data_IF_635852439729
#
_entry.id   IF_635852439729
#
_cell.length_a   1.000
_cell.length_b   1.000
_cell.length_c   1.000
_cell.angle_alpha   90.00
_cell.angle_beta   90.00
_cell.angle_gamma   90.00
#
_symmetry.space_group_name_H-M   'P 1'
#
loop_
_entity.id
_entity.type
_entity.pdbx_description
1 polymer ?
#
# COMPACT_ATOMS: atom_id res chain seq x y z
N UNK A 1 -18.84 15.25 5.62
CA UNK A 1 -17.73 14.52 6.77
C UNK A 1 -17.63 12.80 5.99
N UNK A 2 -16.96 12.39 5.16
CA UNK A 2 -16.95 10.97 4.42
C UNK A 2 -15.55 10.24 5.19
N UNK A 3 -15.67 9.07 5.17
CA UNK A 3 -14.67 8.10 5.58
C UNK A 3 -13.76 8.03 4.20
N UNK A 4 -12.35 8.06 4.23
CA UNK A 4 -11.74 8.38 3.54
C UNK A 4 -10.29 7.19 4.07
N UNK A 5 -10.30 5.91 3.27
CA UNK A 5 -9.33 5.20 3.58
C UNK A 5 -7.96 5.72 2.58
N UNK A 6 -7.10 6.27 2.78
CA UNK A 6 -5.92 6.55 1.84
C UNK A 6 -4.65 5.65 1.77
N UNK A 7 -4.22 4.83 0.63
CA UNK A 7 -3.02 4.23 0.46
C UNK A 7 -2.05 4.63 -0.10
N UNK A 8 -1.08 5.10 0.76
CA UNK A 8 0.38 5.48 0.34
C UNK A 8 1.43 4.54 -0.30
N UNK A 9 1.52 4.82 -1.48
CA UNK A 9 2.51 5.24 -2.51
C UNK A 9 4.17 4.64 -1.91
N UNK A 10 5.03 4.58 -2.70
CA UNK A 10 6.54 4.23 -2.13
C UNK A 10 6.90 5.41 -1.75
N UNK A 11 6.71 6.62 -2.87
CA UNK A 11 7.04 7.82 -2.93
C UNK A 11 6.27 8.83 -1.78
N UNK A 12 6.03 8.15 -1.23
CA UNK A 12 4.92 8.96 0.44
C UNK A 12 6.26 8.53 1.37
N UNK A 13 6.99 7.98 1.28
CA UNK A 13 8.23 7.53 2.04
C UNK A 13 9.37 7.46 1.51
N UNK A 14 9.70 7.25 0.53
CA UNK A 14 11.30 7.19 -0.45
C UNK A 14 11.09 7.70 -1.06
N UNK A 15 12.44 8.38 -1.10
CA UNK A 15 13.31 9.22 -1.78
C UNK A 15 14.51 8.65 -2.58
N UNK A 16 15.00 9.38 -3.78
CA UNK A 16 16.46 9.13 -4.50
C UNK A 16 17.27 8.47 -3.40
N UNK A 17 17.51 9.22 -2.01
CA UNK A 17 17.76 9.38 -0.70
C UNK A 17 16.94 8.14 -0.10
N UNK A 18 17.72 7.10 0.16
CA UNK A 18 17.16 6.00 1.33
C UNK A 18 17.76 6.19 3.23
N UNK A 19 18.48 7.52 3.23
CA UNK A 19 18.90 7.63 4.62
C UNK A 19 17.22 7.94 5.44
N UNK A 20 17.37 7.62 6.60
CA UNK A 20 16.48 8.03 7.54
C UNK A 20 16.02 9.17 7.44
N UNK A 21 16.43 10.45 7.02
CA UNK A 21 16.22 12.23 7.26
C UNK A 21 15.75 12.16 5.80
N UNK A 22 16.08 11.36 5.13
CA UNK A 22 15.14 11.27 3.88
C UNK A 22 14.23 11.49 3.86
N UNK A 23 13.83 9.95 4.08
CA UNK A 23 12.58 9.50 4.18
C UNK A 23 11.36 9.62 5.27
N UNK A 24 11.91 10.72 6.47
CA UNK A 24 11.01 11.41 7.05
C UNK A 24 10.71 13.02 6.53
N UNK A 25 11.81 13.44 5.53
CA UNK A 25 11.20 14.84 4.80
C UNK A 25 10.58 14.10 3.69
N UNK A 26 10.41 12.83 3.56
CA UNK A 26 9.62 12.72 2.46
C UNK A 26 7.92 12.72 3.12
N UNK A 27 8.35 11.41 3.79
CA UNK A 27 6.85 11.69 5.14
C UNK A 27 5.76 12.74 5.69
N UNK A 28 6.87 14.12 6.30
CA UNK A 28 6.84 15.65 6.17
C UNK A 28 5.97 15.91 4.75
N UNK A 29 6.33 16.32 3.55
CA UNK A 29 5.88 16.07 2.58
C UNK A 29 4.65 16.05 2.05
N UNK A 30 4.54 14.56 2.58
CA UNK A 30 2.96 13.25 2.41
C UNK A 30 2.28 13.67 3.83
N UNK A 31 2.05 13.93 4.91
CA UNK A 31 1.63 14.82 5.85
C UNK A 31 1.11 15.92 5.52
N UNK A 32 1.44 16.80 4.46
CA UNK A 32 1.24 18.26 4.43
C UNK A 32 0.13 17.84 3.10
N UNK A 33 -0.17 17.14 2.22
CA UNK A 33 -0.98 16.91 1.79
C UNK A 33 -2.01 16.05 2.36
N UNK A 34 -1.95 15.07 2.94
CA UNK A 34 -2.76 14.42 4.14
C UNK A 34 -3.81 14.82 4.73
N UNK A 35 -3.31 15.93 5.48
CA UNK A 35 -3.90 17.40 6.03
C UNK A 35 -5.29 18.01 4.98
N UNK A 36 -5.21 18.20 3.76
CA UNK A 36 -5.99 18.47 3.03
C UNK A 36 -7.36 17.86 3.25
N UNK A 37 -7.80 16.35 3.33
CA UNK A 37 -8.61 15.88 3.35
C UNK A 37 -9.10 15.87 4.69
N UNK A 38 -8.66 16.14 6.01
CA UNK A 38 -9.25 16.88 7.28
C UNK A 38 -9.57 17.97 7.09
N UNK A 39 -9.22 19.23 6.36
CA UNK A 39 -9.39 20.19 5.98
C UNK A 39 -10.92 20.23 5.21
N UNK A 40 -11.14 19.37 4.62
CA UNK A 40 -12.44 19.10 3.84
C UNK A 40 -13.46 18.56 4.80
N UNK A 41 -12.99 18.11 5.88
CA UNK A 41 -14.16 17.61 7.31
C UNK A 41 -13.98 16.16 6.68
N UNK A 42 -13.22 15.65 6.44
CA UNK A 42 -13.18 13.89 5.88
C UNK A 42 -12.82 13.40 7.22
N UNK A 43 -12.95 11.92 7.63
CA UNK A 43 -12.10 10.79 8.64
C UNK A 43 -11.29 10.27 7.78
N UNK A 44 -10.06 10.70 7.79
CA UNK A 44 -8.95 10.18 7.51
C UNK A 44 -8.64 8.59 7.88
N UNK A 45 -8.18 7.52 7.85
CA UNK A 45 -7.26 6.28 7.48
C UNK A 45 -6.21 6.39 6.68
N UNK A 46 -5.27 5.96 7.37
CA UNK A 46 -4.00 6.16 6.37
C UNK A 46 -3.53 4.66 6.47
N UNK A 47 -2.83 4.31 5.75
CA UNK A 47 -2.29 2.86 5.36
C UNK A 47 -0.74 3.00 4.39
N UNK A 48 0.28 2.41 4.14
CA UNK A 48 1.43 2.73 3.74
C UNK A 48 1.73 1.32 2.82
N UNK A 49 2.99 1.46 1.73
CA UNK A 49 3.84 0.10 1.65
C UNK A 49 4.98 0.72 2.43
N UNK A 50 5.46 -0.86 2.58
CA UNK A 50 6.60 -0.56 3.18
C UNK A 50 7.94 -1.53 2.65
N UNK A 51 7.48 -1.76 0.70
CA UNK A 51 8.49 -2.70 0.36
C UNK A 51 9.88 -2.19 0.41
N UNK A 52 10.51 -1.11 0.24
CA UNK A 52 12.11 -0.73 0.44
C UNK A 52 12.82 -0.88 1.49
N UNK A 53 12.02 -0.98 2.89
CA UNK A 53 12.08 -0.20 4.06
C UNK A 53 12.70 -2.19 4.71
N UNK A 54 11.34 -3.09 4.54
CA UNK A 54 11.31 -3.85 4.46
C UNK A 54 12.12 -4.68 4.53
N UNK A 55 12.63 -5.02 2.77
CA UNK A 55 13.82 -5.55 2.33
C UNK A 55 15.31 -5.26 2.75
N UNK A 56 15.32 -3.63 2.92
CA UNK A 56 16.27 -2.82 3.69
C UNK A 56 16.53 -3.93 5.17
N UNK A 57 15.73 -3.82 5.76
CA UNK A 57 15.70 -4.41 7.18
C UNK A 57 16.43 -5.94 7.33
N UNK A 58 15.50 -6.44 6.38
CA UNK A 58 15.95 -7.94 5.95
C UNK A 58 17.50 -8.04 5.58
N UNK A 59 17.99 -7.50 4.74
CA UNK A 59 19.28 -6.98 4.62
C UNK A 59 20.28 -6.99 6.02
N UNK A 60 20.21 -5.86 6.46
CA UNK A 60 20.47 -6.21 7.93
C UNK A 60 20.28 -7.00 8.97
N UNK A 61 19.52 -7.91 9.05
CA UNK A 61 18.83 -8.88 9.50
C UNK A 61 20.16 -10.12 9.23
N UNK A 62 20.16 -10.49 8.05
CA UNK A 62 20.71 -11.13 7.62
C UNK A 62 22.46 -11.05 7.76
N UNK A 63 22.88 -9.63 7.39
CA UNK A 63 24.04 -9.41 7.71
C UNK A 63 24.67 -9.81 9.39
N UNK A 64 23.83 -9.56 10.19
CA UNK A 64 23.86 -9.43 11.46
C UNK A 64 23.49 -11.18 12.05
N UNK A 65 23.20 -11.79 11.19
CA UNK A 65 22.50 -13.34 11.40
C UNK A 65 23.81 -14.06 12.16
N UNK A 66 23.67 -14.88 13.18
CA UNK A 66 24.53 -15.32 13.89
C UNK A 66 23.60 -16.36 14.72
N UNK A 67 24.38 -17.69 15.66
CA UNK A 67 23.72 -18.32 16.82
C UNK A 67 23.49 -17.57 17.77
N UNK A 68 23.99 -16.66 17.75
CA UNK A 68 24.35 -15.65 19.59
C UNK A 68 23.25 -14.30 19.15
N UNK A 69 23.14 -14.41 17.79
CA UNK A 69 22.42 -13.08 17.06
C UNK A 69 21.48 -13.45 15.54
N UNK A 70 20.58 -14.50 16.16
CA UNK A 70 19.63 -15.31 14.88
C UNK A 70 19.11 -13.58 14.14
N UNK A 71 18.71 -14.19 12.89
CA UNK A 71 18.32 -13.24 11.98
C UNK A 71 16.58 -13.36 12.33
N UNK A 72 15.95 -11.76 12.40
CA UNK A 72 14.19 -12.24 12.43
C UNK A 72 13.64 -12.58 10.92
N UNK A 73 12.94 -13.26 11.53
CA UNK A 73 12.12 -13.72 9.78
C UNK A 73 11.24 -12.05 9.53
N UNK A 74 10.83 -12.40 8.36
CA UNK A 74 10.35 -11.63 7.39
C UNK A 74 8.71 -10.47 7.78
N UNK A 75 7.99 -11.36 8.72
CA UNK A 75 6.94 -11.10 9.23
C UNK A 75 7.22 -10.27 10.18
N UNK A 76 8.17 -10.55 10.84
CA UNK A 76 8.63 -9.87 12.53
C UNK A 76 9.59 -8.47 11.58
N UNK A 77 9.93 -8.51 11.02
CA UNK A 77 10.32 -7.67 10.17
C UNK A 77 9.52 -6.64 9.58
N UNK A 78 8.31 -7.44 8.75
CA UNK A 78 7.00 -6.32 8.74
C UNK A 78 6.52 -5.47 9.59
N UNK A 79 6.94 -6.11 10.96
CA UNK A 79 6.18 -5.53 12.37
C UNK A 79 7.11 -4.55 12.76
N UNK A 80 8.19 -4.50 12.74
CA UNK A 80 9.53 -3.58 12.61
C UNK A 80 9.10 -2.68 12.32
N UNK A 81 8.73 -2.08 10.39
CA UNK A 81 8.57 -1.75 9.68
C UNK A 81 7.30 -0.86 9.60
N UNK A 82 6.01 -1.37 10.52
CA UNK A 82 4.87 -0.54 10.94
C UNK A 82 5.42 0.66 11.94
N UNK A 83 6.06 -0.20 13.04
CA UNK A 83 6.34 0.55 14.31
C UNK A 83 7.21 1.72 13.69
N UNK A 84 8.40 1.35 12.82
CA UNK A 84 9.42 2.68 12.21
C UNK A 84 8.64 3.71 11.28
N UNK A 85 7.79 3.35 10.12
CA UNK A 85 7.22 4.47 9.74
C UNK A 85 5.75 4.26 10.18
N UNK A 86 5.24 4.08 10.72
CA UNK A 86 4.44 5.07 11.83
C UNK A 86 4.24 5.52 12.76
N UNK A 87 5.55 5.46 13.45
CA UNK A 87 6.30 6.65 14.36
C UNK A 87 6.65 8.27 13.35
N UNK A 88 7.02 7.65 12.12
CA UNK A 88 7.43 9.11 11.35
C UNK A 88 5.98 9.35 10.91
N UNK A 89 4.96 9.12 10.43
CA UNK A 89 3.61 9.90 10.37
C UNK A 89 3.11 9.84 11.42
N UNK A 90 2.93 9.66 12.43
CA UNK A 90 2.50 9.69 13.85
C UNK A 90 3.11 11.42 14.05
N UNK A 91 4.30 11.34 14.33
CA UNK A 91 5.07 12.34 14.00
C UNK A 91 4.73 13.88 12.88
N UNK A 92 5.25 13.52 11.99
CA UNK A 92 4.54 14.47 10.93
C UNK A 92 3.11 15.16 10.55
N UNK A 93 2.20 13.92 10.98
CA UNK A 93 0.54 14.66 10.71
C UNK A 93 0.04 15.03 12.27
N UNK A 94 1.03 14.73 13.29
CA UNK A 94 0.79 15.87 14.96
C UNK A 94 1.29 16.82 14.70
N UNK A 95 2.09 17.40 14.02
CA UNK A 95 3.01 18.55 13.68
C UNK A 95 2.01 19.31 12.68
N UNK A 96 1.89 18.21 11.56
CA UNK A 96 0.95 19.70 10.30
C UNK A 96 -0.43 20.07 10.71
N UNK A 97 -1.30 19.38 11.79
CA UNK A 97 -2.53 19.69 12.58
C UNK A 97 -2.43 20.63 13.64
N UNK A 98 -1.13 20.54 14.31
CA UNK A 98 -0.74 21.68 14.97
C UNK A 98 -0.41 22.81 14.55
N UNK A 99 0.06 22.84 13.78
CA UNK A 99 0.34 23.99 12.85
C UNK A 99 -0.79 24.77 11.89
N UNK A 100 -1.74 24.09 11.74
CA UNK A 100 -3.40 24.05 11.26
C UNK A 100 -4.62 24.57 12.79
N UNK A 101 -3.40 24.36 14.11
CA UNK A 101 -4.61 25.06 14.93
C UNK A 101 -5.55 23.63 15.02
N UNK A 102 -5.29 22.60 14.50
CA UNK A 102 -6.16 21.11 14.69
C UNK A 102 -6.00 20.47 15.72
N UNK A 103 -6.73 20.21 17.00
CA UNK A 103 -6.15 19.34 18.13
C UNK A 103 -6.91 17.91 17.62
N UNK A 104 -6.47 17.06 17.02
CA UNK A 104 -6.96 15.65 16.77
C UNK A 104 -5.76 14.76 17.50
N UNK A 105 -6.00 13.78 17.87
CA UNK A 105 -4.68 12.36 17.87
C UNK A 105 -4.48 11.47 16.65
N UNK A 106 -3.30 11.08 16.07
CA UNK A 106 -2.67 10.47 15.19
C UNK A 106 -2.19 9.32 16.30
N UNK A 107 -2.24 7.85 15.66
CA UNK A 107 -2.19 6.63 16.14
C UNK A 107 -1.95 5.65 15.00
N UNK A 108 -0.90 4.74 15.46
CA UNK A 108 -0.18 3.89 14.59
C UNK A 108 -0.27 2.89 15.43
N UNK A 109 -0.87 1.63 14.71
CA UNK A 109 -1.46 0.25 15.09
C UNK A 109 -1.30 -0.70 14.47
N UNK A 110 -0.28 -1.42 15.31
CA UNK A 110 0.59 -2.77 15.05
C UNK A 110 -0.65 -3.69 14.11
N UNK A 111 -0.68 -4.11 12.65
CA UNK A 111 -1.95 -4.82 12.35
C UNK A 111 -1.39 -5.51 11.70
N UNK A 112 -1.91 -6.98 12.30
CA UNK A 112 -2.35 -8.16 11.29
C UNK A 112 -2.91 -8.21 9.98
N UNK A 113 -2.75 -9.32 9.15
CA UNK A 113 -3.50 -9.65 8.27
C UNK A 113 -3.55 -11.24 8.08
N UNK A 114 -5.08 -11.26 8.46
CA UNK A 114 -5.40 -12.65 8.08
C UNK A 114 -5.11 -12.95 6.69
N UNK A 115 -4.22 -13.99 6.09
CA UNK A 115 -3.87 -15.02 4.99
C UNK A 115 -4.72 -16.76 4.77
N UNK A 116 -4.99 -16.82 3.84
CA UNK A 116 -4.97 -18.32 3.48
C UNK A 116 -3.57 -18.76 3.73
N UNK A 117 -3.84 -20.23 4.59
CA UNK A 117 -2.48 -21.32 4.77
C UNK A 117 -1.87 -21.68 3.43
N UNK A 118 -3.56 -22.26 2.33
CA UNK A 118 -2.88 -22.77 1.03
C UNK A 118 -3.33 -21.33 0.13
N UNK A 119 -3.09 -20.27 0.11
CA UNK A 119 -2.89 -19.34 -0.75
C UNK A 119 -1.50 -19.46 -1.83
N UNK A 120 -2.00 -19.70 -3.06
CA UNK A 120 -0.89 -20.29 -4.38
C UNK A 120 0.32 -19.49 -4.24
N UNK A 121 0.10 -17.90 -4.04
CA UNK A 121 1.35 -16.91 -3.86
C UNK A 121 2.42 -17.55 -2.74
N UNK A 122 2.62 -18.44 -1.92
CA UNK A 122 3.29 -19.39 -0.83
C UNK A 122 4.32 -20.18 -2.15
N UNK A 123 3.66 -20.78 -3.37
CA UNK A 123 4.84 -21.60 -3.90
C UNK A 123 5.11 -20.90 -4.95
N UNK A 124 3.92 -19.38 -5.92
CA UNK A 124 4.40 -18.79 -6.97
C UNK A 124 4.78 -17.28 -6.29
N UNK A 125 6.28 -17.14 -5.70
CA UNK A 125 6.49 -15.45 -4.90
C UNK A 125 6.56 -14.45 -6.29
N UNK A 126 6.21 -13.38 -6.31
CA UNK A 126 6.35 -12.71 -7.09
C UNK A 126 6.20 -11.32 -6.45
N UNK A 127 5.52 -10.76 -5.16
CA UNK A 127 5.84 -9.17 -4.95
C UNK A 127 7.37 -9.39 -4.45
N UNK A 128 8.12 -8.20 -5.12
CA UNK A 128 9.53 -7.68 -5.47
C UNK A 128 9.87 -6.97 -3.83
N UNK A 129 10.86 -7.38 -3.02
CA UNK A 129 11.61 -6.25 -1.59
C UNK A 129 13.32 -6.25 -2.07
N UNK A 130 13.19 -5.17 -0.98
CA UNK A 130 14.50 -4.84 -1.11
C UNK A 130 15.07 -3.82 -2.04
N UNK A 131 16.34 -3.90 -2.26
CA UNK A 131 16.91 -3.16 -3.22
C UNK A 131 16.86 -3.57 -4.66
N UNK A 132 17.84 -2.86 -5.87
CA UNK A 132 18.15 -3.52 -6.73
C UNK A 132 19.23 -3.87 -6.80
N UNK A 133 19.50 -5.04 -7.73
CA UNK A 133 20.49 -5.86 -7.93
C UNK A 133 21.05 -5.19 -9.27
N UNK A 134 22.00 -5.61 -9.77
CA UNK A 134 22.75 -6.11 -11.03
C UNK A 134 22.83 -7.35 -11.41
N UNK A 135 22.84 -7.98 -12.69
CA UNK A 135 23.10 -9.23 -13.15
C UNK A 135 24.40 -9.89 -12.89
N UNK A 136 25.14 -9.15 -12.85
CA UNK A 136 26.50 -9.53 -12.26
C UNK A 136 26.43 -10.01 -10.76
N UNK A 137 25.72 -9.60 -10.05
CA UNK A 137 25.65 -9.52 -8.17
C UNK A 137 24.72 -11.26 -8.31
N UNK A 138 23.92 -11.40 -9.11
CA UNK A 138 22.86 -12.56 -8.71
C UNK A 138 24.22 -13.81 -8.44
N UNK A 139 24.96 -14.19 -8.98
CA UNK A 139 25.33 -15.80 -8.73
C UNK A 139 26.17 -15.96 -6.99
N UNK A 140 26.24 -14.37 -6.58
CA UNK A 140 27.20 -14.55 -5.33
C UNK A 140 25.59 -14.41 -4.51
N UNK A 141 24.87 -13.99 -4.60
CA UNK A 141 23.40 -13.58 -3.68
C UNK A 141 22.64 -15.09 -3.91
N UNK A 142 23.06 -15.89 -5.17
CA UNK A 142 22.43 -17.32 -5.03
C UNK A 142 23.06 -18.46 -4.20
N UNK A 143 24.25 -18.13 -3.97
CA UNK A 143 25.48 -18.38 -3.34
C UNK A 143 25.37 -18.37 -1.62
N UNK A 144 25.36 -17.07 -1.27
CA UNK A 144 24.99 -16.62 0.28
C UNK A 144 23.00 -17.06 0.50
N UNK A 145 22.61 -17.18 -0.35
CA UNK A 145 21.13 -17.11 -0.27
C UNK A 145 20.74 -18.07 -1.16
N UNK A 146 20.51 -19.59 -1.22
CA UNK A 146 20.27 -20.56 -2.06
C UNK A 146 18.97 -20.68 -2.36
N UNK A 147 17.98 -19.99 -0.92
CA UNK A 147 16.28 -20.15 -1.12
C UNK A 147 16.17 -18.85 -1.69
N UNK A 148 16.33 -17.80 -2.21
CA UNK A 148 15.91 -16.88 -2.50
C UNK A 148 15.50 -16.63 -4.29
N UNK A 149 14.49 -16.38 -4.20
CA UNK A 149 13.66 -16.49 -5.88
C UNK A 149 14.16 -14.87 -5.95
N UNK A 150 15.02 -14.92 -7.01
CA UNK A 150 15.18 -13.30 -7.58
C UNK A 150 14.71 -13.47 -8.90
N UNK A 151 14.50 -12.48 -9.42
CA UNK A 151 13.49 -11.73 -10.61
C UNK A 151 14.21 -10.64 -11.35
N UNK A 152 13.66 -10.49 -12.33
CA UNK A 152 13.76 -9.25 -13.27
C UNK A 152 12.80 -8.07 -13.02
N UNK A 153 12.58 -6.95 -12.70
CA UNK A 153 12.13 -5.73 -12.11
C UNK A 153 11.90 -5.18 -13.65
N UNK A 154 10.98 -4.95 -14.58
CA UNK A 154 10.63 -3.83 -15.58
C UNK A 154 11.95 -3.13 -15.93
N UNK A 155 12.87 -3.96 -16.44
CA UNK A 155 14.18 -3.13 -17.03
C UNK A 155 15.25 -2.57 -15.67
N UNK A 156 14.63 -2.29 -14.66
CA UNK A 156 15.32 -1.46 -13.44
C UNK A 156 16.30 -2.64 -12.80
N UNK A 157 16.68 -3.94 -13.20
CA UNK A 157 17.32 -4.62 -12.46
C UNK A 157 16.75 -6.03 -11.78
N UNK A 158 17.51 -6.47 -11.08
CA UNK A 158 17.22 -7.85 -10.13
C UNK A 158 16.43 -7.35 -8.85
N UNK A 159 15.41 -7.89 -8.32
CA UNK A 159 14.88 -7.97 -6.83
C UNK A 159 14.68 -9.32 -6.04
N UNK A 160 15.23 -9.55 -5.40
CA UNK A 160 14.32 -10.94 -4.32
C UNK A 160 12.63 -10.52 -4.30
N UNK A 161 12.11 -11.54 -4.58
CA UNK A 161 10.30 -11.77 -4.94
C UNK A 161 10.35 -12.73 -3.54
N UNK A 162 9.01 -12.35 -3.26
CA UNK A 162 8.91 -12.98 -1.77
C UNK A 162 7.26 -13.18 -2.11
N UNK A 163 6.41 -14.19 -1.30
CA UNK A 163 4.96 -14.29 -1.35
C UNK A 163 4.33 -13.04 -1.27
N UNK A 164 3.03 -13.09 -2.12
CA UNK A 164 2.24 -12.07 -1.75
C UNK A 164 0.60 -12.40 -1.56
N UNK A 165 -0.02 -13.26 -0.66
CA UNK A 165 -0.93 -13.77 -0.82
C UNK A 165 -2.14 -13.01 -0.34
N UNK A 166 -3.38 -12.77 -0.65
CA UNK A 166 -4.63 -11.84 -0.64
C UNK A 166 -5.20 -11.72 0.96
N UNK A 167 -4.93 -10.89 1.48
CA UNK A 167 -6.08 -10.30 2.35
C UNK A 167 -7.23 -10.69 2.43
N UNK A 168 -7.36 -12.17 3.56
CA UNK A 168 -8.36 -12.06 3.83
C UNK A 168 -9.51 -11.43 4.63
N UNK A 169 -8.65 -10.74 5.76
CA UNK A 169 -9.24 -10.15 6.85
C UNK A 169 -8.38 -9.31 7.76
N UNK A 170 -8.63 -8.12 8.41
CA UNK A 170 -7.80 -7.16 9.38
C UNK A 170 -7.97 -7.97 10.54
N UNK A 171 -6.95 -8.24 11.54
CA UNK A 171 -7.77 -8.73 12.30
C UNK A 171 -7.91 -7.39 13.69
N UNK A 172 -7.31 -6.59 13.34
CA UNK A 172 -7.67 -5.51 14.30
C UNK A 172 -8.70 -4.28 13.57
N UNK A 173 -9.33 -4.63 13.19
CA UNK A 173 -10.58 -4.21 12.60
C UNK A 173 -11.64 -3.52 13.38
N UNK A 174 -11.84 -4.29 14.19
CA UNK A 174 -13.27 -3.70 15.24
C UNK A 174 -12.26 -2.62 16.19
N UNK A 175 -11.19 -2.47 16.74
CA UNK A 175 -10.53 -2.08 17.47
C UNK A 175 -10.21 -0.49 16.57
N UNK A 176 -9.98 -0.80 15.10
CA UNK A 176 -10.01 0.56 14.39
C UNK A 176 -10.87 1.26 14.26
N UNK A 177 -12.05 0.61 13.96
CA UNK A 177 -13.41 1.41 13.40
C UNK A 177 -13.48 2.16 15.24
N UNK A 178 -13.61 1.18 16.29
CA UNK A 178 -13.34 2.59 17.20
C UNK A 178 -12.57 3.61 17.32
N UNK A 179 -11.68 3.48 17.28
CA UNK A 179 -10.12 4.40 16.74
C UNK A 179 -11.15 5.73 16.18
N UNK A 180 -11.61 5.27 14.42
CA UNK A 180 -11.80 5.91 13.83
C UNK A 180 -13.40 6.95 14.69
N UNK A 181 -14.10 6.39 15.21
CA UNK A 181 -15.55 6.63 15.95
C UNK A 181 -14.94 7.59 16.92
N UNK A 182 -13.86 7.53 17.67
CA UNK A 182 -13.34 8.59 18.80
C UNK A 182 -12.66 9.86 17.89
N UNK A 183 -12.36 9.83 16.57
CA UNK A 183 -12.12 10.70 15.52
C UNK A 183 -10.73 11.03 15.40
N UNK A 184 -9.89 9.81 16.02
CA UNK A 184 -8.49 9.70 16.13
C UNK A 184 -8.20 9.37 14.48
N UNK A 185 -6.77 9.84 14.16
CA UNK A 185 -6.58 9.26 13.02
C UNK A 185 -5.60 8.10 13.01
N UNK A 186 -5.86 7.14 12.60
CA UNK A 186 -5.37 5.87 12.25
C UNK A 186 -4.41 5.18 11.35
N UNK A 187 -3.26 5.21 11.47
CA UNK A 187 -2.45 4.55 10.61
C UNK A 187 -2.71 2.63 10.89
N UNK A 188 -2.66 2.10 10.11
CA UNK A 188 -2.72 1.15 10.15
C UNK A 188 -2.56 0.18 8.57
N UNK A 189 -2.41 -1.23 8.67
CA UNK A 189 -1.83 -2.19 7.73
C UNK A 189 -0.71 -1.75 7.24
N UNK A 190 0.17 -1.20 7.57
CA UNK A 190 1.65 -0.64 7.56
C UNK A 190 1.94 -1.74 6.62
N UNK A 191 3.14 -2.16 5.35
CA UNK A 191 3.06 -3.09 4.41
C UNK A 191 2.15 -3.76 3.70
N UNK A 192 0.97 -3.69 4.00
CA UNK A 192 -0.29 -4.49 3.75
C UNK A 192 -0.60 -5.30 5.13
N UNK A 193 0.30 -5.32 6.52
CA UNK A 193 0.07 -5.89 7.69
C UNK A 193 0.59 -6.90 7.68
N UNK A 194 0.95 -7.55 9.01
CA UNK A 194 1.97 -8.95 9.72
C UNK A 194 0.88 -10.30 8.91
N UNK A 195 1.86 -11.06 7.99
CA UNK A 195 0.79 -11.26 7.28
C UNK A 195 0.73 -12.69 8.19
N UNK A 196 -0.72 -13.75 8.72
CA UNK A 196 -0.59 -14.17 9.92
C UNK A 196 -1.85 -15.44 9.36
N UNK A 197 -1.63 -16.87 9.57
CA UNK A 197 -2.86 -17.65 9.17
C UNK A 197 -3.17 -18.45 11.17
N UNK A 198 -4.53 -18.78 10.57
CA UNK A 198 -5.50 -19.13 12.48
C UNK A 198 -4.96 -20.23 12.09
N UNK A 199 -4.38 -20.76 13.21
CA UNK A 199 -4.06 -22.32 13.89
C UNK A 199 -4.68 -22.49 14.75
N UNK A 200 -6.23 -22.97 14.88
CA UNK A 200 -7.57 -22.71 15.71
C UNK A 200 -7.17 -21.67 16.39
N UNK A 201 -6.78 -21.54 17.62
CA UNK A 201 -7.11 -20.40 18.63
C UNK A 201 -5.87 -19.25 18.48
N UNK A 202 -5.08 -19.45 17.61
CA UNK A 202 -3.53 -19.13 17.58
C UNK A 202 -3.54 -18.26 16.00
N UNK A 203 -2.76 -17.33 15.89
CA UNK A 203 -2.20 -16.35 14.71
C UNK A 203 -1.16 -16.76 14.73
N UNK A 204 -0.24 -17.48 13.84
CA UNK A 204 0.69 -17.78 12.65
C UNK A 204 1.68 -17.05 12.12
N UNK A 205 2.48 -16.11 12.40
CA UNK A 205 3.17 -15.39 11.36
C UNK A 205 3.37 -16.27 9.95
N UNK A 206 3.86 -15.59 8.95
CA UNK A 206 4.12 -16.08 7.31
C UNK A 206 5.04 -15.67 6.62
N UNK A 207 5.76 -15.95 6.29
CA UNK A 207 6.94 -14.75 5.63
C UNK A 207 5.93 -14.39 4.38
N UNK A 208 5.73 -13.67 4.27
CA UNK A 208 5.12 -12.85 3.33
C UNK A 208 5.22 -11.85 3.23
N UNK A 209 4.68 -10.86 1.94
CA UNK A 209 4.23 -9.21 1.86
C UNK A 209 3.12 -9.34 0.99
N UNK A 210 1.71 -8.72 1.86
CA UNK A 210 0.87 -8.22 1.18
C UNK A 210 0.85 -7.34 0.44
N UNK A 211 0.19 -7.33 -0.27
CA UNK A 211 0.00 -6.00 -1.37
C UNK A 211 -1.00 -5.04 -0.59
N UNK A 212 -0.36 -3.89 -0.75
CA UNK A 212 -0.97 -3.12 0.41
C UNK A 212 -2.21 -2.13 -0.21
N UNK A 213 -2.28 -2.30 -1.62
CA UNK A 213 -3.38 -1.99 -2.48
C UNK A 213 -5.23 -2.68 -2.20
N UNK A 214 -4.39 -4.07 -2.36
CA UNK A 214 -5.14 -5.21 -2.13
C UNK A 214 -5.91 -4.80 -0.07
N UNK A 215 -5.09 -4.40 0.89
CA UNK A 215 -4.75 -4.88 1.88
C UNK A 215 -5.64 -3.14 2.80
N UNK A 216 -5.67 -2.21 1.96
CA UNK A 216 -6.06 -1.23 2.09
C UNK A 216 -7.62 -1.17 1.74
N UNK A 217 -7.67 -1.64 0.17
CA UNK A 217 -9.03 -2.38 -0.30
C UNK A 217 -10.00 -3.02 1.19
N UNK A 218 -9.35 -3.92 1.59
CA UNK A 218 -9.82 -5.12 2.11
C UNK A 218 -10.15 -3.83 4.09
N UNK A 219 -9.63 -3.29 4.80
CA UNK A 219 -9.77 -2.41 6.07
C UNK A 219 -10.73 -1.85 5.29
N UNK A 220 -10.96 -1.09 3.98
CA UNK A 220 -11.90 0.23 3.87
C UNK A 220 -13.21 -0.43 3.68
N UNK A 221 -13.39 -1.78 3.15
CA UNK A 221 -14.58 -2.11 3.49
C UNK A 221 -14.85 -3.02 4.27
N UNK A 222 -14.16 -3.33 5.55
CA UNK A 222 -14.47 -3.50 7.07
C UNK A 222 -14.81 -2.75 7.79
N UNK A 223 -14.66 -1.69 7.41
CA UNK A 223 -14.75 -0.10 8.73
C UNK A 223 -16.11 0.62 7.82
N UNK A 224 -16.38 0.35 6.86
CA UNK A 224 -17.71 0.98 6.00
C UNK A 224 -17.05 2.44 5.77
N UNK A 225 -16.51 2.37 4.72
CA UNK A 225 -15.36 3.53 3.98
C UNK A 225 -16.31 4.38 3.02
N UNK A 226 -16.54 5.51 2.71
CA UNK A 226 -17.41 5.78 1.76
C UNK A 226 -16.25 5.74 0.53
N UNK A 227 -15.32 6.09 0.58
CA UNK A 227 -14.28 6.27 -0.39
C UNK A 227 -12.79 5.29 -0.14
N UNK A 228 -12.15 4.82 -0.96
CA UNK A 228 -10.96 4.39 -1.33
C UNK A 228 -9.83 5.36 -2.27
N UNK A 229 -8.97 5.62 -1.74
CA UNK A 229 -8.30 6.67 -1.92
C UNK A 229 -6.56 5.79 -2.51
N UNK A 230 -5.76 5.80 -3.49
CA UNK A 230 -4.75 4.87 -3.32
C UNK A 230 -3.55 6.26 -4.38
N UNK A 231 -2.74 6.77 -3.44
CA UNK A 231 -1.95 7.40 -4.19
C UNK A 231 -0.89 6.89 -4.80
N UNK A 232 -0.57 7.37 -5.92
CA UNK A 232 0.66 6.80 -6.96
C UNK A 232 1.62 8.06 -7.32
N UNK A 233 2.44 7.70 -7.54
CA UNK A 233 3.44 8.55 -8.51
C UNK A 233 3.11 8.70 -10.48
N UNK A 234 2.15 8.04 -11.16
CA UNK A 234 1.77 8.03 -12.30
C UNK A 234 0.76 8.63 -12.86
N UNK A 235 0.04 9.66 -12.06
CA UNK A 235 -1.36 10.58 -12.09
C UNK A 235 -2.22 9.56 -11.91
N UNK A 236 -3.11 9.30 -12.86
CA UNK A 236 -4.29 8.64 -12.88
C UNK A 236 -3.83 6.95 -13.48
N UNK A 237 -5.32 6.17 -14.17
CA UNK A 237 -4.83 4.88 -14.82
C UNK A 237 -5.08 5.22 -16.37
N UNK A 238 -4.18 4.94 -17.24
CA UNK A 238 -4.47 4.86 -18.91
C UNK A 238 -4.61 3.55 -19.27
N UNK A 239 -5.61 3.48 -20.58
CA UNK A 239 -5.46 3.23 -21.67
C UNK A 239 -4.21 3.68 -22.55
N UNK A 240 -3.43 2.03 -22.69
CA UNK A 240 -2.22 2.15 -23.92
C UNK A 240 -1.07 2.77 -23.39
N UNK A 241 -0.75 2.86 -21.87
CA UNK A 241 0.26 3.29 -21.70
C UNK A 241 1.49 3.26 -21.50
N UNK A 242 2.19 4.76 -21.81
CA UNK A 242 3.66 4.44 -22.60
C UNK A 242 3.34 4.29 -24.19
N UNK A 243 2.34 4.64 -24.77
CA UNK A 243 2.54 3.90 -26.79
C UNK A 243 2.10 5.50 -26.89
N UNK A 244 2.02 6.24 -27.89
CA UNK A 244 1.61 7.62 -28.86
C UNK A 244 -0.36 7.22 -28.46
N UNK A 245 -0.98 6.72 -28.74
CA UNK A 245 -2.68 6.59 -28.30
C UNK A 245 -2.91 6.07 -26.60
N UNK A 246 -1.71 6.73 -25.40
CA UNK A 246 -2.01 6.41 -24.17
C UNK A 246 -3.03 6.91 -24.17
N UNK A 247 -4.61 7.15 -23.44
CA UNK A 247 -5.52 7.92 -23.06
C UNK A 247 -5.75 7.64 -21.14
N UNK A 248 -5.94 8.63 -20.70
CA UNK A 248 -6.11 9.22 -19.29
C UNK A 248 -7.63 8.76 -18.91
N UNK A 249 -8.14 7.30 -17.81
CA UNK A 249 -9.37 7.56 -17.46
C UNK A 249 -9.59 8.22 -16.47
N UNK A 250 -10.56 9.10 -16.94
CA UNK A 250 -11.33 10.39 -15.54
C UNK A 250 -12.39 9.31 -14.72
N UNK A 251 -13.21 8.88 -15.31
CA UNK A 251 -13.71 7.80 -14.50
C UNK A 251 -14.55 6.95 -15.62
N UNK A 252 -14.54 5.85 -14.60
CA UNK A 252 -14.65 4.35 -15.79
C UNK A 252 -15.38 3.49 -14.71
N UNK A 253 -16.43 2.29 -15.01
CA UNK A 253 -16.73 1.65 -14.54
C UNK A 253 -16.31 0.24 -14.31
N UNK A 254 -16.65 -0.47 -13.09
CA UNK A 254 -15.75 -1.49 -12.89
C UNK A 254 -16.06 -2.55 -14.05
N UNK A 255 -17.42 -2.66 -14.69
CA UNK A 255 -17.41 -3.62 -16.12
C UNK A 255 -16.46 -3.51 -17.00
N UNK A 256 -16.37 -2.22 -17.40
CA UNK A 256 -15.12 -1.92 -18.71
C UNK A 256 -13.53 -2.19 -17.92
N UNK A 257 -13.49 -1.59 -16.82
CA UNK A 257 -11.78 -1.75 -16.55
C UNK A 257 -11.50 -3.27 -16.56
N UNK A 258 -12.60 -4.29 -15.77
CA UNK A 258 -12.52 -5.34 -15.84
C UNK A 258 -12.33 -6.21 -16.94
N UNK A 259 -12.62 -5.58 -18.38
CA UNK A 259 -11.83 -6.29 -19.53
C UNK A 259 -10.49 -6.23 -19.62
N UNK A 260 -9.99 -4.73 -19.28
CA UNK A 260 -8.86 -4.69 -19.53
C UNK A 260 -7.58 -5.37 -18.68
N UNK A 261 -8.62 -5.35 -17.27
CA UNK A 261 -7.95 -6.36 -16.46
C UNK A 261 -7.44 -7.68 -17.45
N UNK A 262 -8.69 -8.73 -17.80
CA UNK A 262 -9.05 -9.79 -18.01
C UNK A 262 -7.87 -9.96 -19.32
N UNK A 263 -7.76 -9.23 -20.09
CA UNK A 263 -6.65 -8.65 -21.65
C UNK A 263 -5.42 -8.32 -20.48
N UNK A 264 -4.96 -8.66 -19.54
CA UNK A 264 -3.57 -8.04 -19.61
C UNK A 264 -3.07 -7.21 -20.03
N UNK A 265 -3.84 -6.26 -19.85
CA UNK A 265 -3.32 -4.54 -20.17
C UNK A 265 -2.78 -3.83 -19.41
N UNK A 266 -3.06 -4.13 -18.27
CA UNK A 266 -2.07 -3.09 -17.15
C UNK A 266 -0.68 -4.11 -16.47
N UNK A 267 0.10 -3.21 -16.24
CA UNK A 267 1.44 -2.94 -15.72
C UNK A 267 1.18 -4.34 -14.35
N UNK A 268 2.17 -5.63 -14.62
CA UNK A 268 1.26 -6.54 -12.88
C UNK A 268 2.25 -5.94 -11.69
N UNK A 269 3.34 -5.14 -12.20
CA UNK A 269 3.88 -4.88 -10.59
C UNK A 269 3.48 -3.73 -10.09
N UNK A 270 2.69 -3.05 -10.82
CA UNK A 270 2.58 -1.64 -10.42
C UNK A 270 0.96 -1.38 -10.39
N UNK A 271 0.87 -0.73 -11.69
CA UNK A 271 -1.01 -0.63 -11.92
C UNK A 271 -2.21 -1.42 -11.77
N UNK A 272 -1.40 -2.92 -12.02
CA UNK A 272 -2.59 -4.09 -12.01
C UNK A 272 -3.16 -4.32 -10.77
N UNK A 273 -2.31 -4.03 -9.84
CA UNK A 273 -2.95 -4.67 -8.12
C UNK A 273 -3.70 -3.72 -7.71
N UNK A 274 -3.51 -2.24 -8.08
CA UNK A 274 -4.53 -1.27 -7.89
C UNK A 274 -5.79 -1.00 -8.43
N UNK A 275 -5.97 -0.88 -9.79
CA UNK A 275 -6.91 -1.47 -10.45
C UNK A 275 -7.90 -2.59 -9.84
N UNK A 276 -7.00 -3.80 -9.51
CA UNK A 276 -7.67 -4.91 -8.98
C UNK A 276 -8.28 -4.84 -7.84
N UNK A 277 -7.62 -4.24 -6.68
CA UNK A 277 -7.77 -3.44 -5.53
C UNK A 277 -9.00 -2.73 -5.75
N UNK A 278 -9.20 -1.88 -6.55
CA UNK A 278 -9.96 -0.80 -6.63
C UNK A 278 -11.38 -1.34 -6.98
N UNK A 279 -11.68 -2.66 -8.17
CA UNK A 279 -12.61 -3.24 -8.42
C UNK A 279 -12.97 -4.07 -7.57
N UNK A 280 -12.86 -4.64 -6.54
CA UNK A 280 -12.86 -5.48 -5.27
C UNK A 280 -13.61 -4.17 -4.41
N UNK A 281 -13.40 -3.03 -4.06
CA UNK A 281 -13.61 -2.54 -3.51
C UNK A 281 -15.03 -1.95 -3.51
N UNK A 282 -14.96 -1.46 -5.42
CA UNK A 282 -16.40 -0.91 -5.64
C UNK A 282 -17.13 -1.89 -5.89
N UNK A 283 -16.97 -3.21 -6.10
CA UNK A 283 -18.11 -4.41 -6.29
C UNK A 283 -18.25 -4.76 -4.37
N UNK A 284 -17.67 -4.48 -3.60
CA UNK A 284 -17.83 -5.35 -2.68
C UNK A 284 -18.85 -4.39 -1.65
N UNK A 285 -18.57 -2.75 -2.29
CA UNK A 285 -19.29 -1.77 -1.35
C UNK A 285 -20.26 -0.87 -2.07
N UNK A 286 -20.09 -0.54 -3.11
CA UNK A 286 -20.78 0.36 -4.23
C UNK A 286 -20.16 1.63 -4.35
N UNK A 287 -19.38 1.64 -3.29
CA UNK A 287 -18.21 3.02 -3.03
C UNK A 287 -17.45 3.46 -4.17
N UNK A 288 -17.42 4.62 -4.52
CA UNK A 288 -15.78 4.77 -5.30
C UNK A 288 -14.46 4.84 -4.68
N UNK A 289 -13.56 4.57 -5.51
CA UNK A 289 -11.96 3.91 -5.51
C UNK A 289 -11.35 5.01 -6.45
N UNK A 290 -10.54 6.58 -6.11
CA UNK A 290 -9.71 7.37 -6.96
C UNK A 290 -8.47 6.52 -6.73
N UNK A 291 -8.10 6.70 -8.16
CA UNK A 291 -6.34 6.35 -7.83
C UNK A 291 -5.76 7.68 -8.83
N UNK A 292 -4.67 8.12 -8.25
CA UNK A 292 -4.39 9.49 -8.04
C UNK A 292 -2.52 10.12 -7.64
N UNK A 293 -2.63 10.81 -7.98
CA UNK A 293 -1.00 11.51 -7.65
C UNK A 293 -1.43 12.37 -6.56
N UNK A 294 -0.24 11.85 -5.54
CA UNK A 294 -0.16 12.30 -4.15
C UNK A 294 -0.19 14.09 -3.95
N UNK A 295 1.32 14.74 -5.11
CA UNK A 295 0.61 15.87 -5.35
C UNK A 295 -0.81 16.91 -6.01
N UNK A 296 -1.43 15.63 -6.13
CA UNK A 296 -2.94 16.15 -6.77
C UNK A 296 -3.97 15.97 -5.93
N UNK A 297 -3.74 15.82 -4.21
CA UNK A 297 -4.60 15.49 -3.55
C UNK A 297 -5.89 16.35 -3.58
N UNK A 298 -4.97 17.96 -3.92
CA UNK A 298 -6.42 19.07 -3.57
C UNK A 298 -7.12 18.79 -4.43
N UNK A 299 -7.09 18.65 -5.84
CA UNK A 299 -7.78 18.27 -7.38
C UNK A 299 -8.31 16.76 -6.73
N UNK A 300 -7.78 15.71 -6.50
CA UNK A 300 -8.59 14.86 -6.43
C UNK A 300 -10.03 15.14 -5.02
N UNK A 301 -9.84 16.20 -4.21
CA UNK A 301 -10.72 16.41 -3.31
C UNK A 301 -12.00 16.62 -4.16
N UNK A 302 -11.22 18.05 -4.98
CA UNK A 302 -12.28 18.58 -5.68
C UNK A 302 -12.68 17.93 -7.28
N UNK A 303 -11.83 16.91 -7.13
CA UNK A 303 -12.74 15.64 -8.32
C UNK A 303 -12.36 16.31 -9.96
N UNK A 304 -11.06 16.84 -10.00
CA UNK A 304 -10.81 17.50 -10.82
C UNK A 304 -9.60 16.26 -11.47
N UNK A 305 -8.97 15.76 -10.76
CA UNK A 305 -7.69 15.13 -11.29
C UNK A 305 -8.00 13.29 -10.43
N UNK A 306 -7.23 12.90 -11.20
CA UNK A 306 -6.95 11.26 -10.86
C UNK A 306 -8.31 10.07 -11.72
N UNK A 307 -8.14 9.03 -11.57
CA UNK A 307 -9.72 8.19 -11.78
C UNK A 307 -10.17 7.70 -11.12
N UNK A 308 -11.31 7.97 -11.32
CA UNK A 308 -12.55 7.40 -10.44
C UNK A 308 -12.92 6.41 -10.91
N UNK A 309 -13.41 5.29 -10.43
CA UNK A 309 -13.63 3.81 -10.63
C UNK A 309 -15.27 3.38 -9.76
N UNK A 310 -16.19 3.57 -10.86
CA UNK A 310 -17.07 3.77 -10.26
C UNK A 310 -18.29 2.30 -10.53
N UNK A 311 -19.64 1.80 -10.07
CA UNK A 311 -19.85 0.92 -10.06
C UNK A 311 -20.50 0.84 -11.50
N UNK A 312 -21.23 1.77 -11.94
CA UNK A 312 -22.00 2.45 -13.02
C UNK A 312 -21.70 3.78 -13.15
N UNK A 313 -20.95 4.47 -14.13
CA UNK A 313 -20.55 5.15 -14.71
C UNK A 313 -21.84 6.22 -15.28
N UNK A 314 -21.71 7.53 -14.82
CA UNK A 314 -22.45 8.52 -15.44
C UNK A 314 -22.19 8.18 -17.21
N UNK A 315 -22.98 8.28 -17.89
CA UNK A 315 -22.60 8.51 -19.34
C UNK A 315 -22.27 9.40 -19.93
N UNK A 316 -21.38 9.45 -20.33
CA UNK A 316 -20.50 10.45 -21.40
C UNK A 316 -21.48 11.45 -21.73
N UNK A 317 -21.70 12.42 -21.28
CA UNK A 317 -22.59 13.63 -22.06
C UNK A 317 -22.14 13.50 -23.64
N UNK A 318 -22.80 12.80 -24.67
CA UNK A 318 -22.62 12.75 -26.08
C UNK A 318 -22.34 14.30 -26.71
N UNK A 319 -20.99 14.69 -26.56
CA UNK A 319 -20.69 16.17 -27.00
C UNK A 319 -20.37 16.01 -28.49
#
# INVERSE_FOLDING_TARGET
>A
MAKIVVALGGNAILSKDASAEAQMKAVKKTAKELVKFIKNGDQLIITHGNGPQVGNLLLQQNAADSETNPAMPLDTCGAMTQGSIGYWFQNAMKEELLDLGIDRDVMAIVTQTIVDENDPAFENPSKPIGPFYKESELSELKSMHPDWVIIEDSGRGYRRVVPSPKPLEINEYTAIKKVVDAGIIPIVSGGGGIPVVRKGNRLVGKEAVIDKDFSASKIAQLIDADKLIILTSAGGVYYNYGKPDQVELKEVGIDDIQQHIDANEFAKGSMMPKVQAAVAFVRNTGNPVVIGDLEDVQEIIEGNEGTTIVKNPVPAAVK
#
